data_IF_254096383608
#
_entry.id   IF_254096383608
#
_cell.length_a   1.000
_cell.length_b   1.000
_cell.length_c   1.000
_cell.angle_alpha   90.00
_cell.angle_beta   90.00
_cell.angle_gamma   90.00
#
_symmetry.space_group_name_H-M   'P 1'
#
loop_
_entity.id
_entity.type
_entity.pdbx_description
1 polymer ?
#
# COMPACT_ATOMS: atom_id res chain seq x y z
N UNK A 1 -41.85 -0.12 7.37
CA UNK A 1 -41.68 0.17 6.26
C UNK A 1 -41.62 1.87 5.79
N UNK A 2 -42.05 2.84 6.44
CA UNK A 2 -42.12 4.11 5.84
C UNK A 2 -40.20 4.81 6.06
N UNK A 3 -39.65 4.42 7.21
CA UNK A 3 -38.58 5.05 7.97
C UNK A 3 -37.61 4.50 6.37
N UNK A 4 -37.53 2.63 6.06
CA UNK A 4 -36.72 2.51 5.09
C UNK A 4 -36.79 3.38 3.90
N UNK A 5 -37.98 3.92 3.20
CA UNK A 5 -38.16 4.52 2.30
C UNK A 5 -38.21 6.03 2.34
N UNK A 6 -38.02 6.90 3.43
CA UNK A 6 -37.93 7.78 3.31
C UNK A 6 -35.82 8.10 3.70
N UNK A 7 -35.05 6.60 3.60
CA UNK A 7 -33.63 6.92 3.45
C UNK A 7 -33.34 6.53 2.18
N UNK A 8 -34.45 6.15 1.43
CA UNK A 8 -33.83 5.22 0.34
C UNK A 8 -34.15 6.74 -0.60
N UNK A 9 -34.88 7.06 -0.49
CA UNK A 9 -35.63 8.77 -1.05
C UNK A 9 -34.65 9.83 -0.67
N UNK A 10 -33.90 10.09 0.75
CA UNK A 10 -32.83 10.82 1.11
C UNK A 10 -31.42 10.61 0.12
N UNK A 11 -30.89 9.33 0.10
CA UNK A 11 -29.77 9.02 -0.85
C UNK A 11 -30.34 9.46 -2.15
N UNK A 12 -31.05 9.16 -2.98
CA UNK A 12 -31.67 9.37 -4.30
C UNK A 12 -31.11 10.57 -4.61
N UNK A 13 -32.37 11.60 -3.42
CA UNK A 13 -31.97 13.21 -3.47
C UNK A 13 -30.80 13.59 -3.65
N UNK A 14 -29.78 12.85 -2.63
CA UNK A 14 -28.06 13.53 -2.64
C UNK A 14 -27.40 13.13 -3.90
N UNK A 15 -27.78 12.00 -4.40
CA UNK A 15 -27.18 11.71 -6.34
C UNK A 15 -27.77 12.77 -6.81
N UNK A 16 -28.68 13.20 -6.89
CA UNK A 16 -29.07 14.02 -7.79
C UNK A 16 -28.80 15.55 -7.57
N UNK A 17 -28.51 16.18 -6.31
CA UNK A 17 -27.66 17.17 -5.93
C UNK A 17 -26.28 17.55 -6.74
N UNK A 18 -25.73 15.82 -6.95
CA UNK A 18 -24.20 16.21 -7.33
C UNK A 18 -24.48 16.67 -8.54
N UNK A 19 -24.97 16.60 -9.38
CA UNK A 19 -25.40 16.94 -10.57
C UNK A 19 -25.51 18.55 -11.12
N UNK A 20 -25.83 19.49 -9.35
CA UNK A 20 -25.58 21.20 -10.14
C UNK A 20 -24.53 21.47 -9.93
N UNK A 21 -23.37 21.18 -9.97
CA UNK A 21 -21.80 21.67 -10.16
C UNK A 21 -21.41 21.48 -11.25
N UNK A 22 -21.57 22.42 -12.26
CA UNK A 22 -20.90 21.64 -13.19
C UNK A 22 -19.01 21.79 -13.36
N UNK A 23 -18.42 21.07 -13.05
CA UNK A 23 -16.67 21.22 -13.27
C UNK A 23 -16.87 21.26 -14.96
N UNK A 24 -15.21 21.82 -14.85
CA UNK A 24 -14.97 21.74 -15.84
C UNK A 24 -14.34 20.65 -16.36
N UNK A 25 -14.93 19.87 -17.68
CA UNK A 25 -14.61 18.64 -18.05
C UNK A 25 -12.94 18.52 -18.84
N UNK A 26 -12.03 17.65 -18.39
CA UNK A 26 -10.60 17.53 -18.67
C UNK A 26 -10.57 16.62 -19.12
N UNK A 27 -9.78 16.53 -20.60
CA UNK A 27 -9.60 14.46 -20.79
C UNK A 27 -7.74 14.81 -20.91
N UNK A 28 -7.15 14.65 -20.06
CA UNK A 28 -5.79 14.80 -19.70
C UNK A 28 -5.04 13.51 -19.34
N UNK A 29 -4.56 12.58 -20.02
CA UNK A 29 -3.73 11.76 -19.88
C UNK A 29 -2.36 11.41 -19.83
N UNK A 30 -1.86 11.11 -18.54
CA UNK A 30 -0.27 11.30 -18.44
C UNK A 30 -0.10 10.01 -17.69
N UNK A 31 1.43 9.84 -18.35
CA UNK A 31 2.09 8.31 -18.47
C UNK A 31 3.32 8.41 -17.29
N UNK A 32 3.79 7.84 -16.74
CA UNK A 32 5.02 7.78 -16.30
C UNK A 32 5.64 6.25 -15.18
N UNK A 33 6.93 7.28 -14.42
CA UNK A 33 7.42 6.08 -13.49
C UNK A 33 7.67 6.60 -12.09
N UNK A 34 7.61 5.46 -11.07
CA UNK A 34 7.54 5.92 -9.61
C UNK A 34 8.44 4.70 -9.20
N UNK A 35 8.79 5.45 -8.20
CA UNK A 35 9.39 4.24 -7.13
C UNK A 35 10.01 4.90 -5.82
N UNK A 36 10.41 3.92 -4.60
CA UNK A 36 10.32 4.38 -3.33
C UNK A 36 10.97 3.40 -2.48
N UNK A 37 10.67 3.67 -1.31
CA UNK A 37 10.94 2.57 -0.48
C UNK A 37 9.94 2.36 0.66
N UNK A 38 9.67 0.94 0.96
CA UNK A 38 8.36 0.20 1.96
C UNK A 38 8.94 -0.15 2.93
N UNK A 39 8.14 0.60 4.00
CA UNK A 39 8.02 0.12 5.49
C UNK A 39 6.84 -1.16 5.48
N UNK A 40 7.21 -2.15 5.81
CA UNK A 40 6.09 -3.18 5.62
C UNK A 40 6.09 -4.09 7.20
N UNK A 41 5.02 -4.20 7.50
CA UNK A 41 4.66 -5.60 8.43
C UNK A 41 3.66 -6.46 8.35
N UNK A 42 3.37 -7.51 9.10
CA UNK A 42 2.21 -8.77 9.15
C UNK A 42 1.75 -8.47 10.40
N UNK A 43 0.28 -7.99 10.13
CA UNK A 43 -0.47 -7.94 11.17
C UNK A 43 -0.56 -9.74 11.81
N UNK A 44 -0.54 -10.29 12.78
CA UNK A 44 -0.47 -11.91 12.95
C UNK A 44 -1.76 -11.65 13.89
N UNK A 45 -2.63 -12.73 14.52
CA UNK A 45 -3.01 -13.36 15.15
C UNK A 45 -3.03 -14.72 15.74
N UNK A 46 -2.56 -15.15 16.22
CA UNK A 46 -1.89 -14.77 17.81
C UNK A 46 -0.95 -13.72 17.07
N UNK A 47 -0.17 -12.79 18.06
CA UNK A 47 0.32 -11.64 17.98
C UNK A 47 2.35 -12.11 17.49
N UNK A 48 2.84 -12.04 16.70
CA UNK A 48 3.92 -12.30 16.27
C UNK A 48 4.85 -10.67 16.38
N UNK A 49 5.49 -10.38 17.50
CA UNK A 49 6.74 -9.56 17.74
C UNK A 49 7.57 -9.00 16.35
N UNK A 50 7.24 -7.61 16.07
CA UNK A 50 7.93 -7.38 14.45
C UNK A 50 8.28 -6.05 14.19
N UNK A 51 9.83 -6.06 13.70
CA UNK A 51 10.23 -4.64 13.30
C UNK A 51 9.44 -4.03 12.31
N UNK A 52 9.74 -3.58 11.65
CA UNK A 52 9.32 -3.14 10.28
C UNK A 52 10.43 -3.56 9.49
N UNK A 53 9.97 -4.04 8.23
CA UNK A 53 10.63 -4.55 6.72
C UNK A 53 10.94 -3.55 5.97
N UNK A 54 12.14 -3.35 5.72
CA UNK A 54 12.33 -2.19 4.54
C UNK A 54 12.79 -2.82 3.19
N UNK A 55 11.80 -2.89 2.62
CA UNK A 55 11.96 -2.91 0.82
C UNK A 55 11.86 -2.14 -0.43
N UNK A 56 11.90 -2.18 -1.25
CA UNK A 56 11.85 -1.24 -2.61
C UNK A 56 10.23 -1.48 -2.96
N UNK A 57 9.49 -0.36 -3.91
CA UNK A 57 8.91 -0.56 -4.49
C UNK A 57 8.86 0.24 -5.96
N UNK A 58 9.00 0.40 -7.29
CA UNK A 58 8.90 1.01 -8.47
C UNK A 58 7.96 0.02 -9.87
N UNK A 59 7.73 1.28 -10.77
CA UNK A 59 6.63 0.56 -11.92
C UNK A 59 6.36 1.56 -12.51
N UNK A 60 5.29 1.52 -12.94
CA UNK A 60 4.83 2.40 -14.07
C UNK A 60 3.58 3.19 -12.95
N UNK A 61 3.20 4.33 -13.77
CA UNK A 61 1.77 5.25 -13.19
C UNK A 61 0.82 5.99 -14.63
N UNK A 62 -0.20 5.68 -14.73
CA UNK A 62 -0.85 6.26 -15.31
C UNK A 62 -1.96 6.97 -14.65
N UNK A 63 -2.03 8.29 -15.04
CA UNK A 63 -3.15 9.17 -14.58
C UNK A 63 -4.05 9.83 -15.83
N UNK A 64 -5.42 9.83 -15.52
CA UNK A 64 -6.80 10.35 -16.34
C UNK A 64 -6.65 11.68 -15.59
N UNK A 65 -7.07 12.69 -15.64
CA UNK A 65 -7.64 13.90 -15.29
C UNK A 65 -8.82 13.93 -16.40
N UNK A 66 -9.56 13.61 -15.14
CA UNK A 66 -10.85 13.62 -15.76
C UNK A 66 -11.87 15.39 -15.82
N UNK A 67 -12.02 15.50 -14.67
CA UNK A 67 -12.59 17.43 -14.21
C UNK A 67 -11.78 18.11 -13.18
N UNK A 68 -12.10 19.25 -13.33
CA UNK A 68 -11.60 20.50 -12.39
C UNK A 68 -12.51 21.03 -12.05
N UNK A 69 -12.72 21.21 -10.45
CA UNK A 69 -14.09 22.12 -9.46
C UNK A 69 -13.26 23.33 -8.96
N UNK A 70 -13.54 24.19 -9.43
CA UNK A 70 -12.48 25.54 -8.87
C UNK A 70 -10.97 25.30 -9.09
N UNK A 71 -10.66 25.16 -7.53
CA UNK A 71 -9.47 24.68 -7.45
C UNK A 71 -9.03 22.91 -7.54
N UNK A 72 -10.26 22.07 -7.10
CA UNK A 72 -9.66 21.11 -7.31
C UNK A 72 -9.72 20.51 -8.14
N UNK A 73 -8.52 19.30 -8.55
CA UNK A 73 -8.35 18.79 -9.79
C UNK A 73 -8.36 17.35 -9.65
N UNK A 74 -9.70 16.63 -10.44
CA UNK A 74 -9.93 15.33 -10.29
C UNK A 74 -9.45 14.22 -11.19
N UNK A 75 -8.63 13.15 -10.65
CA UNK A 75 -7.99 12.57 -11.67
C UNK A 75 -7.82 10.91 -10.74
N UNK A 76 -7.98 9.58 -12.07
CA UNK A 76 -7.80 8.41 -11.53
C UNK A 76 -6.44 8.28 -11.77
N UNK A 77 -6.09 7.84 -10.36
CA UNK A 77 -4.32 7.23 -11.25
C UNK A 77 -4.38 5.68 -10.60
N UNK A 78 -3.98 5.11 -11.76
CA UNK A 78 -3.41 3.14 -11.88
C UNK A 78 -2.22 3.33 -11.68
N UNK A 79 -1.58 2.29 -11.32
CA UNK A 79 -0.52 1.98 -10.97
C UNK A 79 -0.33 0.28 -10.85
N UNK A 80 1.13 0.21 -12.18
CA UNK A 80 1.17 -1.25 -11.99
C UNK A 80 2.52 -1.72 -11.85
N UNK A 81 2.92 -1.99 -10.27
CA UNK A 81 4.33 -2.19 -9.53
C UNK A 81 5.14 -3.31 -8.74
N UNK A 82 5.89 -3.03 -8.97
CA UNK A 82 7.36 -4.30 -8.83
C UNK A 82 6.92 -3.96 -7.11
N UNK A 83 7.01 -4.62 -5.62
CA UNK A 83 7.20 -4.15 -4.78
C UNK A 83 7.78 -5.45 -3.48
N UNK A 84 8.57 -5.11 -2.86
CA UNK A 84 8.89 -5.85 -1.68
C UNK A 84 8.56 -5.62 -0.31
N UNK A 85 7.94 -6.48 -0.28
CA UNK A 85 7.28 -6.44 1.41
C UNK A 85 7.74 -7.39 2.15
N UNK A 86 7.31 -7.14 3.68
CA UNK A 86 7.58 -8.45 4.53
C UNK A 86 7.44 -8.16 5.73
N UNK A 87 8.26 -9.40 6.84
CA UNK A 87 8.34 -9.04 7.80
C UNK A 87 9.62 -9.38 8.42
N UNK A 88 10.16 -8.66 9.32
CA UNK A 88 11.11 -9.21 10.34
C UNK A 88 10.82 -8.68 11.86
N UNK A 89 11.41 -10.21 12.11
CA UNK A 89 10.70 -10.52 13.60
C UNK A 89 11.84 -10.26 14.41
N UNK A 90 10.75 -9.93 15.78
CA UNK A 90 12.03 -9.40 16.65
C UNK A 90 11.79 -10.56 18.07
N UNK A 91 12.89 -11.34 17.77
CA UNK A 91 12.88 -12.41 18.88
C UNK A 91 13.87 -12.15 19.72
N UNK A 92 12.85 -11.98 20.94
CA UNK A 92 12.98 -11.55 22.65
C UNK A 92 13.02 -12.74 23.22
N UNK A 93 14.04 -12.60 24.21
CA UNK A 93 13.47 -13.83 25.42
C UNK A 93 12.57 -13.19 26.26
N UNK A 94 12.31 -13.71 27.56
CA UNK A 94 11.47 -13.79 28.91
C UNK A 94 11.68 -12.28 29.40
N UNK A 95 13.05 -11.75 29.25
CA UNK A 95 13.59 -10.81 29.70
C UNK A 95 13.61 -9.27 28.84
N UNK A 96 12.89 -9.65 27.95
CA UNK A 96 13.19 -8.64 26.52
C UNK A 96 14.23 -8.71 25.93
N UNK A 97 15.42 -9.29 26.13
CA UNK A 97 16.75 -8.93 25.49
C UNK A 97 16.61 -10.34 23.69
N UNK A 98 17.79 -9.51 23.04
CA UNK A 98 17.69 -10.57 22.27
C UNK A 98 17.71 -12.03 22.22
N UNK A 99 17.75 -12.92 22.05
CA UNK A 99 17.97 -14.58 21.66
C UNK A 99 19.33 -14.39 21.09
N UNK A 100 20.50 -15.08 21.81
CA UNK A 100 21.53 -15.20 21.11
C UNK A 100 21.36 -16.41 20.69
N UNK A 101 22.15 -16.48 19.30
CA UNK A 101 22.33 -18.01 18.78
C UNK A 101 23.49 -18.69 19.12
N UNK A 102 23.37 -19.90 19.71
CA UNK A 102 24.76 -20.66 20.30
C UNK A 102 25.60 -20.93 19.89
N UNK A 103 25.57 -21.02 18.37
CA UNK A 103 26.69 -21.17 17.37
C UNK A 103 27.27 -20.12 16.65
N UNK A 104 26.91 -18.98 16.62
CA UNK A 104 27.46 -17.99 15.86
C UNK A 104 27.68 -16.29 17.07
N UNK A 105 27.10 -16.52 18.29
CA UNK A 105 27.57 -15.54 19.35
C UNK A 105 26.54 -14.20 19.05
N UNK A 106 25.62 -14.11 18.09
CA UNK A 106 25.06 -13.13 17.43
C UNK A 106 23.38 -13.44 17.89
N UNK A 107 22.65 -11.89 18.24
CA UNK A 107 21.26 -12.13 17.93
C UNK A 107 20.58 -12.79 16.62
N UNK A 108 19.60 -13.62 17.42
CA UNK A 108 19.16 -14.43 16.69
C UNK A 108 18.03 -13.46 15.64
N UNK A 109 18.31 -13.98 13.83
CA UNK A 109 17.27 -12.97 13.49
C UNK A 109 16.72 -13.79 11.80
N UNK A 110 15.50 -13.42 11.80
CA UNK A 110 14.54 -13.53 11.03
C UNK A 110 13.82 -12.37 10.19
N UNK A 111 13.92 -12.34 8.73
CA UNK A 111 13.57 -11.74 7.64
C UNK A 111 12.89 -12.28 6.74
N UNK A 112 11.82 -12.41 6.09
CA UNK A 112 11.12 -12.55 5.27
C UNK A 112 10.56 -11.67 4.46
N UNK A 113 11.41 -11.32 2.91
CA UNK A 113 10.28 -10.79 1.61
C UNK A 113 10.03 -11.31 1.34
N UNK A 114 8.69 -11.00 0.92
CA UNK A 114 7.81 -11.31 0.01
C UNK A 114 7.43 -10.19 -1.41
N UNK A 115 7.60 -10.86 -2.41
CA UNK A 115 7.69 -9.92 -3.56
C UNK A 115 6.48 -9.86 -4.26
N UNK A 116 6.10 -8.79 -3.96
CA UNK A 116 4.53 -8.85 -4.89
C UNK A 116 4.32 -7.75 -6.18
N UNK A 117 3.52 -7.94 -7.55
CA UNK A 117 3.06 -7.33 -8.29
C UNK A 117 2.09 -6.48 -7.73
N UNK A 118 1.56 -5.14 -7.55
CA UNK A 118 0.36 -4.64 -7.06
C UNK A 118 -0.20 -3.58 -7.77
N UNK A 119 -1.48 -3.58 -7.83
CA UNK A 119 -2.17 -2.54 -9.07
C UNK A 119 -3.12 -1.60 -7.47
N UNK A 120 -2.76 -0.70 -7.56
CA UNK A 120 -3.39 0.66 -6.78
C UNK A 120 -4.38 1.13 -7.94
N UNK A 121 -5.88 1.08 -7.86
CA UNK A 121 -6.29 2.45 -8.65
C UNK A 121 -7.29 3.78 -7.71
N UNK A 122 -6.43 4.30 -7.21
CA UNK A 122 -6.80 5.60 -6.67
C UNK A 122 -7.45 6.43 -7.30
N UNK A 123 -8.97 7.09 -6.83
CA UNK A 123 -9.04 8.80 -7.28
C UNK A 123 -8.49 9.35 -6.15
N UNK A 124 -7.54 11.09 -7.25
CA UNK A 124 -6.34 11.50 -7.10
C UNK A 124 -6.99 12.87 -6.95
N UNK A 125 -6.98 13.58 -5.77
CA UNK A 125 -7.62 14.81 -5.65
C UNK A 125 -6.64 15.42 -5.73
N UNK A 126 -6.24 16.89 -5.94
CA UNK A 126 -5.01 17.93 -6.11
C UNK A 126 -5.50 19.49 -6.07
N UNK A 127 -5.07 19.85 -5.29
CA UNK A 127 -5.03 21.69 -4.85
C UNK A 127 -4.38 22.36 -5.36
N UNK A 128 -4.67 23.68 -6.51
CA UNK A 128 -3.45 24.65 -6.53
C UNK A 128 -3.50 24.56 -7.87
N UNK A 129 -2.70 25.04 -8.63
CA UNK A 129 -2.60 25.03 -9.84
C UNK A 129 -2.57 23.95 -11.09
N UNK A 130 -3.29 23.80 -12.01
CA UNK A 130 -3.42 23.05 -12.97
C UNK A 130 -2.28 23.14 -14.12
N UNK A 131 -1.52 24.34 -14.44
CA UNK A 131 -1.07 24.40 -15.26
C UNK A 131 0.84 24.23 -14.72
N UNK A 132 1.32 25.17 -13.97
CA UNK A 132 2.95 25.10 -13.12
C UNK A 132 2.79 25.44 -11.69
N UNK A 133 3.60 25.14 -11.08
CA UNK A 133 3.64 25.22 -9.21
C UNK A 133 3.15 24.06 -8.77
N UNK A 134 3.14 24.08 -7.32
CA UNK A 134 3.35 23.31 -5.85
C UNK A 134 1.57 23.35 -6.00
N UNK A 135 0.82 22.07 -5.98
CA UNK A 135 -0.47 21.54 -6.14
C UNK A 135 -0.05 19.89 -4.74
N UNK A 136 -0.73 20.41 -3.66
CA UNK A 136 -0.94 19.28 -2.83
C UNK A 136 -2.15 18.56 -3.03
N UNK A 137 -2.11 17.14 -2.86
CA UNK A 137 -3.14 15.68 -3.06
C UNK A 137 -3.07 14.95 -2.09
N UNK A 138 -4.57 14.77 -2.19
CA UNK A 138 -4.84 12.76 -1.62
C UNK A 138 -5.46 12.14 -2.39
N UNK A 139 -4.91 11.15 -2.66
CA UNK A 139 -5.11 10.01 -3.26
C UNK A 139 -5.68 8.56 -2.34
N UNK A 140 -7.16 7.76 -2.84
CA UNK A 140 -7.53 6.80 -1.70
C UNK A 140 -8.39 6.04 -2.74
N UNK A 141 -8.13 4.62 -2.64
CA UNK A 141 -8.27 3.60 -3.53
C UNK A 141 -7.83 2.18 -3.03
N UNK A 142 -9.03 1.28 -3.90
CA UNK A 142 -8.82 0.14 -3.95
C UNK A 142 -7.13 -0.92 -4.48
N UNK A 143 -6.32 -1.36 -4.10
CA UNK A 143 -5.59 -1.68 -4.05
C UNK A 143 -5.35 -3.81 -4.11
N UNK A 144 -5.00 -4.31 -5.66
CA UNK A 144 -4.66 -5.42 -5.55
C UNK A 144 -3.53 -5.60 -6.34
N UNK A 145 -2.86 -6.97 -5.40
CA UNK A 145 -1.24 -7.66 -5.45
C UNK A 145 -1.46 -8.80 -5.58
N UNK A 146 -0.74 -9.70 -6.06
CA UNK A 146 -0.03 -10.80 -6.80
C UNK A 146 0.94 -11.29 -6.02
N UNK A 147 1.22 -12.57 -5.35
CA UNK A 147 2.29 -12.81 -4.61
C UNK A 147 3.02 -13.53 -6.00
N UNK A 148 4.25 -13.17 -6.31
CA UNK A 148 5.38 -13.84 -6.88
C UNK A 148 6.76 -14.64 -6.28
N UNK A 149 6.76 -14.40 -5.55
CA UNK A 149 7.96 -15.20 -4.32
C UNK A 149 8.15 -14.51 -3.27
N UNK A 150 8.82 -15.15 -2.16
CA UNK A 150 9.60 -14.95 -1.20
C UNK A 150 11.00 -14.96 -1.27
N UNK A 151 11.98 -14.53 -0.14
CA UNK A 151 12.97 -14.88 0.06
C UNK A 151 13.23 -14.68 1.36
N UNK A 152 13.82 -16.10 2.15
CA UNK A 152 13.97 -16.10 4.42
C UNK A 152 15.35 -16.05 4.04
N UNK A 153 15.62 -14.81 4.81
CA UNK A 153 16.79 -14.31 5.33
C UNK A 153 17.02 -14.82 7.24
N UNK A 154 17.68 -15.49 7.35
CA UNK A 154 17.94 -16.02 8.57
C UNK A 154 19.29 -16.98 8.91
N UNK A 155 19.90 -16.02 10.30
CA UNK A 155 20.96 -17.09 10.70
C UNK A 155 21.40 -17.50 11.85
N UNK A 156 20.04 -18.82 11.64
CA UNK A 156 19.98 -19.95 12.74
C UNK A 156 19.15 -20.72 11.68
N UNK A 157 19.46 -22.13 11.71
CA UNK A 157 18.69 -23.35 11.09
C UNK A 157 17.35 -23.39 11.78
N UNK A 158 15.99 -23.08 11.28
CA UNK A 158 14.86 -23.20 11.19
C UNK A 158 14.20 -24.48 11.97
N UNK A 159 15.18 -25.81 11.74
CA UNK A 159 14.99 -26.88 11.88
C UNK A 159 15.38 -27.33 13.44
N UNK A 160 16.25 -26.32 13.71
CA UNK A 160 17.31 -27.03 15.15
C UNK A 160 16.87 -25.52 15.90
N UNK A 161 16.51 -24.77 15.81
CA UNK A 161 16.27 -23.65 16.84
C UNK A 161 15.73 -23.97 17.95
N UNK A 162 16.23 -23.18 19.24
CA UNK A 162 15.64 -23.45 20.34
C UNK A 162 14.98 -22.18 20.50
N UNK A 163 13.33 -23.03 21.12
CA UNK A 163 12.39 -22.11 21.06
C UNK A 163 12.11 -21.99 22.87
N UNK A 164 12.50 -22.70 23.09
CA UNK A 164 12.63 -23.27 25.19
C UNK A 164 12.72 -21.13 25.71
N UNK A 165 13.80 -20.41 25.50
CA UNK A 165 14.31 -19.09 25.91
C UNK A 165 13.27 -17.71 24.79
N UNK A 166 12.12 -18.31 23.69
CA UNK A 166 11.59 -17.29 23.09
C UNK A 166 10.34 -16.90 23.49
N UNK A 167 10.38 -15.83 23.98
CA UNK A 167 8.47 -15.33 24.56
C UNK A 167 7.62 -15.94 23.76
N UNK A 168 8.18 -16.04 22.25
CA UNK A 168 7.07 -16.68 20.92
C UNK A 168 7.74 -18.01 21.10
N UNK A 169 7.18 -18.92 21.63
CA UNK A 169 7.35 -20.16 20.89
C UNK A 169 7.14 -21.16 20.31
N UNK A 170 5.85 -20.49 19.78
CA UNK A 170 5.37 -21.11 18.20
C UNK A 170 5.76 -20.13 17.17
N UNK A 171 6.20 -20.62 16.29
CA UNK A 171 7.03 -20.06 15.49
C UNK A 171 6.76 -21.11 13.71
N UNK A 172 5.36 -20.52 13.36
CA UNK A 172 4.62 -21.32 12.52
C UNK A 172 5.21 -20.74 11.31
N UNK A 173 5.41 -19.30 11.31
CA UNK A 173 5.31 -18.38 10.12
C UNK A 173 6.63 -18.26 9.71
N UNK A 174 7.55 -19.42 10.26
CA UNK A 174 9.43 -19.81 9.64
C UNK A 174 9.35 -20.56 8.94
N UNK A 175 7.90 -21.47 8.91
CA UNK A 175 7.68 -22.74 8.48
C UNK A 175 6.92 -22.75 7.24
N UNK A 176 6.11 -22.08 7.75
CA UNK A 176 4.73 -21.94 6.41
C UNK A 176 5.02 -21.35 5.17
N UNK A 177 4.91 -21.49 4.20
CA UNK A 177 4.68 -20.98 2.88
C UNK A 177 3.27 -20.09 2.56
N UNK A 178 3.50 -18.99 1.41
CA UNK A 178 2.75 -18.32 1.37
C UNK A 178 1.52 -19.06 0.77
N UNK A 179 0.23 -19.06 1.64
CA UNK A 179 -0.62 -20.22 0.66
C UNK A 179 -1.78 -19.45 0.08
N UNK A 180 -2.24 -17.91 -0.28
CA UNK A 180 -3.17 -16.95 -0.47
C UNK A 180 -2.33 -16.21 -1.25
N UNK A 181 -2.04 -16.57 -2.84
CA UNK A 181 -1.38 -15.64 -3.77
C UNK A 181 -1.96 -14.30 -3.93
N UNK A 182 -3.20 -14.21 -3.54
CA UNK A 182 -4.17 -12.46 -3.91
C UNK A 182 -3.90 -11.90 -2.55
N UNK A 183 -3.42 -10.83 -2.35
CA UNK A 183 -3.98 -9.77 -1.48
C UNK A 183 -4.54 -8.51 -1.72
N UNK A 184 -5.36 -7.78 -1.57
CA UNK A 184 -6.51 -6.86 -1.57
C UNK A 184 -6.37 -6.59 -0.08
N UNK A 185 -6.64 -5.02 -0.63
CA UNK A 185 -6.96 -3.87 0.75
C UNK A 185 -6.84 -2.18 -0.19
N UNK A 186 -7.21 -1.56 1.03
CA UNK A 186 -7.14 -0.42 0.64
C UNK A 186 -6.33 0.82 0.82
N UNK A 187 -5.61 1.43 0.04
CA UNK A 187 -4.33 2.75 -0.01
C UNK A 187 -5.06 3.98 -0.27
N UNK A 188 -3.65 4.50 0.79
CA UNK A 188 -4.46 6.26 0.92
C UNK A 188 -3.28 6.95 1.03
N UNK A 189 -3.29 7.56 -0.05
CA UNK A 189 -1.58 8.75 -0.21
C UNK A 189 -2.15 10.35 0.07
N UNK A 190 -1.11 11.05 0.70
CA UNK A 190 -1.20 12.41 0.66
C UNK A 190 0.22 13.21 0.45
N UNK A 191 0.42 14.06 -0.38
CA UNK A 191 1.80 14.23 -1.37
C UNK A 191 1.45 15.69 -1.63
N UNK A 192 2.82 16.10 -2.58
CA UNK A 192 2.83 17.02 -3.15
C UNK A 192 3.21 16.80 -4.52
N UNK A 193 2.81 17.88 -5.58
CA UNK A 193 2.77 17.79 -7.13
C UNK A 193 3.62 18.83 -7.46
N UNK A 194 4.68 18.67 -8.06
CA UNK A 194 5.30 19.58 -8.59
C UNK A 194 4.62 20.11 -10.44
N UNK A 195 4.47 20.80 -10.87
CA UNK A 195 4.02 20.86 -12.44
C UNK A 195 5.26 21.79 -13.25
N UNK A 196 5.43 21.43 -13.82
CA UNK A 196 6.55 22.04 -15.42
C UNK A 196 6.21 22.34 -16.02
N UNK A 197 5.43 23.14 -16.50
CA UNK A 197 5.13 23.57 -17.97
C UNK A 197 6.00 22.66 -19.27
N UNK A 198 5.56 21.82 -20.41
CA UNK A 198 5.66 21.12 -20.93
C UNK A 198 6.70 19.88 -20.87
N UNK A 199 7.06 20.06 -19.31
CA UNK A 199 7.94 18.84 -19.25
C UNK A 199 7.20 17.72 -18.15
N UNK A 200 6.72 18.09 -17.35
CA UNK A 200 5.48 16.64 -16.65
C UNK A 200 5.46 17.30 -15.23
N UNK A 201 4.87 16.17 -14.49
CA UNK A 201 4.82 16.26 -13.11
C UNK A 201 5.71 15.52 -12.08
N UNK A 202 6.12 16.41 -11.05
CA UNK A 202 7.02 15.59 -10.20
C UNK A 202 6.32 15.31 -8.98
N UNK A 203 5.77 13.96 -8.59
CA UNK A 203 5.08 13.92 -7.53
C UNK A 203 6.27 13.09 -6.16
N UNK A 204 5.93 13.64 -4.93
CA UNK A 204 6.54 13.37 -3.65
C UNK A 204 4.82 12.34 -2.75
N UNK A 205 5.34 11.51 -2.38
CA UNK A 205 3.74 11.38 -1.58
C UNK A 205 4.61 10.39 -0.22
N UNK A 206 3.60 10.25 0.82
CA UNK A 206 3.66 9.26 1.87
C UNK A 206 2.49 8.66 1.41
N UNK A 207 2.16 7.30 1.61
CA UNK A 207 0.94 6.22 0.91
C UNK A 207 1.36 5.27 2.03
N UNK A 208 0.08 4.71 2.42
CA UNK A 208 -0.37 3.71 3.88
C UNK A 208 -0.98 2.73 2.80
N UNK A 209 -1.03 1.57 3.18
CA UNK A 209 -1.56 0.30 2.81
C UNK A 209 -1.89 -0.41 3.86
N UNK A 210 -3.25 -0.93 3.70
CA UNK A 210 -4.08 -1.74 4.43
C UNK A 210 -4.56 -2.98 4.07
N UNK A 211 -3.76 -4.20 4.09
CA UNK A 211 -4.41 -5.31 3.54
C UNK A 211 -5.68 -5.97 4.30
N UNK A 212 -6.45 -6.10 3.50
CA UNK A 212 -7.34 -7.21 4.12
C UNK A 212 -7.76 -8.60 3.92
N UNK A 213 -6.93 -8.83 3.00
CA UNK A 213 -6.52 -10.48 2.40
C UNK A 213 -5.34 -11.00 3.73
N UNK A 214 -5.05 -12.15 4.37
CA UNK A 214 -4.35 -13.11 4.85
C UNK A 214 -3.51 -13.46 3.67
N UNK A 215 -1.79 -13.68 4.41
CA UNK A 215 -1.15 -14.42 3.31
C UNK A 215 -1.32 -15.53 3.69
N UNK A 216 -1.85 -16.50 4.87
CA UNK A 216 -1.46 -17.86 5.43
C UNK A 216 -3.56 -17.98 5.41
N UNK A 217 -3.81 -19.37 5.52
CA UNK A 217 -5.18 -19.65 5.46
C UNK A 217 -5.37 -19.28 7.17
N UNK A 218 -7.14 -19.06 7.00
CA UNK A 218 -7.21 -18.47 8.47
C UNK A 218 -8.50 -19.56 8.61
N UNK A 219 -8.73 -20.71 8.67
CA UNK A 219 -9.39 -21.67 8.88
C UNK A 219 -9.64 -21.98 10.22
N UNK A 220 -10.36 -22.29 10.73
CA UNK A 220 -10.53 -22.81 11.93
C UNK A 220 -9.53 -23.73 12.41
N UNK A 221 -8.65 -24.19 11.55
CA UNK A 221 -7.54 -25.40 11.82
C UNK A 221 -6.31 -24.58 11.63
N UNK A 222 -6.06 -23.28 11.35
CA UNK A 222 -4.79 -23.13 10.83
C UNK A 222 -4.60 -22.25 11.76
N UNK A 223 -3.28 -21.89 12.52
CA UNK A 223 -2.56 -21.40 13.53
C UNK A 223 -2.69 -19.64 13.86
N UNK A 224 -3.19 -19.31 12.38
CA UNK A 224 -3.12 -17.93 12.21
C UNK A 224 -4.72 -17.69 11.66
N UNK A 225 -5.64 -16.89 12.75
CA UNK A 225 -6.68 -16.33 12.15
C UNK A 225 -6.56 -15.37 11.44
N UNK A 226 -5.15 -14.38 11.36
CA UNK A 226 -5.53 -13.11 10.84
C UNK A 226 -3.73 -13.39 10.34
N UNK A 227 -3.62 -12.45 8.88
CA UNK A 227 -1.94 -12.63 8.73
C UNK A 227 -1.82 -11.21 7.62
N UNK A 228 -2.83 -9.94 7.85
CA UNK A 228 -2.67 -9.03 6.47
C UNK A 228 -1.31 -8.53 6.57
N UNK A 229 -1.24 -8.02 5.44
CA UNK A 229 -0.03 -7.17 4.76
C UNK A 229 -0.22 -5.80 5.59
N UNK A 230 0.67 -5.02 5.83
CA UNK A 230 0.35 -3.45 6.10
C UNK A 230 1.50 -2.62 5.61
N UNK A 231 1.82 -1.63 4.61
CA UNK A 231 2.61 -1.07 4.52
C UNK A 231 2.49 0.81 4.30
N UNK A 232 3.87 1.39 4.85
CA UNK A 232 4.05 2.79 4.50
C UNK A 232 4.96 2.69 3.26
N UNK A 233 4.55 3.57 2.55
CA UNK A 233 5.41 4.04 1.33
C UNK A 233 5.74 5.12 1.18
N UNK A 234 7.74 5.96 1.03
CA UNK A 234 7.74 7.13 0.35
C UNK A 234 7.81 6.65 -0.71
N UNK A 235 7.43 7.51 -1.63
CA UNK A 235 7.45 7.35 -3.19
C UNK A 235 7.68 8.86 -4.06
N UNK A 236 8.79 8.38 -5.11
CA UNK A 236 9.02 9.23 -5.82
C UNK A 236 8.33 9.04 -7.39
N UNK A 237 7.49 9.61 -8.39
CA UNK A 237 7.16 10.23 -9.23
C UNK A 237 6.84 10.75 -10.32
N UNK A 238 7.21 10.69 -11.70
CA UNK A 238 7.31 11.95 -12.69
C UNK A 238 6.42 11.19 -13.88
N UNK A 239 5.60 12.03 -13.95
CA UNK A 239 4.80 12.00 -15.36
C UNK A 239 4.61 12.93 -16.35
N UNK A 240 4.49 12.68 -17.45
CA UNK A 240 4.58 13.26 -18.70
C UNK A 240 3.16 12.99 -19.28
N UNK A 241 2.40 14.05 -19.65
CA UNK A 241 1.04 14.33 -20.56
C UNK A 241 1.14 13.91 -22.05
N UNK A 242 0.29 12.98 -22.45
CA UNK A 242 0.51 12.25 -23.71
C UNK A 242 -0.64 12.94 -24.30
N UNK A 243 -1.69 13.35 -23.38
CA UNK A 243 -2.73 14.23 -23.98
C UNK A 243 -3.45 15.18 -23.69
N UNK A 244 -3.28 16.37 -23.97
CA UNK A 244 -4.23 17.39 -22.75
C UNK A 244 -5.14 17.85 -23.34
N UNK A 245 -6.03 18.33 -22.85
CA UNK A 245 -7.72 18.86 -23.19
C UNK A 245 -7.08 20.34 -23.53
N UNK A 246 -7.69 21.18 -24.67
CA UNK A 246 -7.72 22.33 -24.45
C UNK A 246 -8.18 23.22 -24.02
N UNK A 247 -7.75 24.30 -23.07
CA UNK A 247 -7.89 25.16 -21.87
C UNK A 247 -8.12 26.38 -22.44
N UNK A 248 -9.63 27.02 -21.89
CA UNK A 248 -10.38 27.96 -21.93
C UNK A 248 -9.18 29.15 -21.43
N UNK A 249 -8.91 30.02 -22.48
CA UNK A 249 -8.34 31.00 -21.66
C UNK A 249 -8.67 32.14 -20.57
#
# INVERSE_FOLDING_TARGET
MKQRLSSILLVFLVITAVHAQVGKYRSDLAIGFNGGMALSNVGFTPKVNQTFHSGMTGGLSLRYTCEKYFKTICSVRAEFNYAQLGLKEEILDIHDQPVINGITNEPERYARTLNYFQVPVMAHLAWGKEDKGINFFFSAGPQLGYYLSDKVDTNFDVTQRNTTDRVNNVVVQDTTSVQNKIDYGITAAFGMEYTVPRVGHFLVEARYYYGLGNIYKDTKRDYFGKSNISNIIFKVSYLFDITRSKRDQ
#
